data_IF_760164030369
#
_entry.id   IF_760164030369
#
_cell.length_a   1.000
_cell.length_b   1.000
_cell.length_c   1.000
_cell.angle_alpha   90.00
_cell.angle_beta   90.00
_cell.angle_gamma   90.00
#
_symmetry.space_group_name_H-M   'P 1'
#
loop_
_entity.id
_entity.type
_entity.pdbx_description
1 polymer ?
#
# COMPACT_ATOMS: atom_id res chain seq x y z
N UNK A 1 -8.30 1.06 19.60
CA UNK A 1 -7.15 -0.11 18.17
C UNK A 1 -6.82 0.85 17.36
N UNK A 2 -8.00 2.05 16.87
CA UNK A 2 -7.24 2.66 15.67
C UNK A 2 -7.05 3.57 16.07
N UNK A 3 -6.82 4.62 17.00
CA UNK A 3 -7.02 5.80 17.39
C UNK A 3 -5.46 6.32 17.15
N UNK A 4 -4.18 5.11 17.44
CA UNK A 4 -2.88 5.32 16.92
C UNK A 4 -2.41 5.86 15.83
N UNK A 5 -2.89 5.71 14.73
CA UNK A 5 -3.02 5.44 12.98
C UNK A 5 -3.61 6.21 12.78
N UNK A 6 -3.14 7.51 11.87
CA UNK A 6 -3.71 9.06 11.93
C UNK A 6 -4.64 8.50 10.46
N UNK A 7 -4.52 7.85 9.27
CA UNK A 7 -5.27 7.35 8.37
C UNK A 7 -6.42 6.79 8.63
N UNK A 8 -6.78 5.64 9.76
CA UNK A 8 -7.72 5.35 9.99
C UNK A 8 -8.27 6.16 11.02
N UNK A 9 -7.88 6.62 11.94
CA UNK A 9 -8.94 7.79 12.56
C UNK A 9 -10.19 8.42 11.84
N UNK A 10 -10.12 8.41 10.66
CA UNK A 10 -11.47 8.89 9.93
C UNK A 10 -12.00 7.60 9.71
N UNK A 11 -11.85 6.79 9.32
CA UNK A 11 -12.49 4.81 9.13
C UNK A 11 -13.04 4.59 10.97
N UNK A 12 -12.39 5.17 11.84
CA UNK A 12 -12.98 5.26 13.42
C UNK A 12 -13.69 5.77 13.63
N UNK A 13 -14.26 6.85 13.14
CA UNK A 13 -15.23 7.80 13.22
C UNK A 13 -16.36 7.34 12.47
N UNK A 14 -16.09 7.00 11.08
CA UNK A 14 -17.42 6.19 10.61
C UNK A 14 -17.64 4.66 10.97
N UNK A 15 -16.80 4.16 11.47
CA UNK A 15 -17.39 3.06 11.57
C UNK A 15 -18.18 3.04 13.14
N UNK A 16 -17.91 4.29 13.94
CA UNK A 16 -18.66 4.37 15.14
C UNK A 16 -20.56 5.20 15.05
N UNK A 17 -20.52 5.39 13.34
CA UNK A 17 -22.13 5.76 13.18
C UNK A 17 -22.50 4.71 12.29
N UNK A 18 -21.79 3.49 12.40
CA UNK A 18 -22.81 2.18 12.27
C UNK A 18 -23.57 1.59 13.25
N UNK A 19 -24.92 0.94 13.07
CA UNK A 19 -25.54 0.44 14.34
C UNK A 19 -24.98 -0.71 14.49
N UNK A 20 -24.69 -1.15 15.97
CA UNK A 20 -24.23 -2.35 16.53
C UNK A 20 -24.50 -3.52 16.33
N UNK A 21 -23.38 -4.34 15.81
CA UNK A 21 -23.43 -5.44 15.10
C UNK A 21 -24.55 -6.34 15.78
N UNK A 22 -25.92 -6.56 15.20
CA UNK A 22 -26.84 -7.61 15.45
C UNK A 22 -26.43 -9.01 14.60
N UNK A 23 -26.36 -9.90 16.28
CA UNK A 23 -26.36 -11.32 15.50
C UNK A 23 -27.82 -11.94 15.28
N UNK A 24 -28.07 -12.55 13.47
CA UNK A 24 -29.08 -12.58 13.25
C UNK A 24 -29.04 -14.70 13.40
N UNK A 25 -30.07 -15.06 13.56
CA UNK A 25 -30.45 -16.65 13.59
C UNK A 25 -29.68 -16.96 12.18
N UNK A 26 -29.85 -15.83 11.28
CA UNK A 26 -29.96 -17.13 9.75
C UNK A 26 -28.31 -16.75 9.73
N UNK A 27 -27.40 -16.39 10.49
CA UNK A 27 -25.85 -16.46 9.99
C UNK A 27 -25.03 -18.60 10.12
N UNK A 28 -24.70 -18.45 9.25
CA UNK A 28 -23.46 -19.47 8.95
C UNK A 28 -22.47 -19.61 9.55
N UNK A 29 -21.91 -20.98 10.04
CA UNK A 29 -20.56 -21.27 10.47
C UNK A 29 -19.94 -20.28 9.76
N UNK A 30 -18.86 -20.01 8.44
CA UNK A 30 -18.72 -19.24 7.52
C UNK A 30 -18.85 -17.94 8.20
N UNK A 31 -19.98 -17.27 8.55
CA UNK A 31 -20.21 -15.87 9.15
C UNK A 31 -19.78 -15.66 10.42
N UNK A 32 -20.47 -16.48 11.37
CA UNK A 32 -20.18 -16.66 12.87
C UNK A 32 -18.71 -16.77 12.95
N UNK A 33 -17.89 -17.14 12.43
CA UNK A 33 -16.22 -17.52 13.04
C UNK A 33 -15.52 -15.77 12.85
N UNK A 34 -16.15 -15.08 12.20
CA UNK A 34 -15.54 -13.51 12.59
C UNK A 34 -16.09 -12.84 13.41
N UNK A 35 -17.42 -13.35 14.51
CA UNK A 35 -17.49 -12.65 15.89
C UNK A 35 -16.11 -12.54 17.05
N UNK A 36 -16.20 -11.10 17.54
CA UNK A 36 -15.43 -11.34 18.69
C UNK A 36 -15.81 -12.25 20.15
N UNK A 37 -15.11 -13.01 20.28
CA UNK A 37 -15.67 -14.04 21.66
C UNK A 37 -16.08 -13.01 22.60
N UNK A 38 -16.12 -12.01 23.13
CA UNK A 38 -16.64 -11.13 24.14
C UNK A 38 -18.07 -10.83 23.62
N UNK A 39 -18.59 -10.70 22.39
CA UNK A 39 -20.10 -10.63 22.12
C UNK A 39 -20.83 -12.64 21.57
N UNK A 40 -19.73 -13.13 21.72
CA UNK A 40 -20.62 -14.56 21.28
C UNK A 40 -20.11 -15.84 22.50
N UNK A 41 -19.40 -15.15 23.77
CA UNK A 41 -19.93 -15.77 25.05
C UNK A 41 -21.12 -14.58 26.10
N UNK A 42 -21.94 -15.75 26.44
CA UNK A 42 -22.77 -15.56 27.82
C UNK A 42 -22.39 -16.01 29.10
N UNK A 43 -22.24 -14.77 30.26
CA UNK A 43 -21.59 -15.42 31.47
C UNK A 43 -22.88 -15.57 32.42
N UNK A 44 -23.11 -17.00 32.63
CA UNK A 44 -24.57 -17.02 34.18
C UNK A 44 -23.99 -16.18 35.11
N UNK A 45 -22.68 -15.78 35.62
CA UNK A 45 -22.51 -15.07 36.77
C UNK A 45 -22.15 -13.84 36.32
N UNK A 46 -22.47 -13.01 37.27
CA UNK A 46 -21.97 -11.42 37.18
C UNK A 46 -20.36 -10.79 37.06
N UNK A 47 -19.65 -12.10 38.21
CA UNK A 47 -18.43 -11.78 38.65
C UNK A 47 -17.18 -12.58 37.97
N UNK A 48 -17.45 -12.40 37.11
CA UNK A 48 -16.25 -13.70 35.89
C UNK A 48 -15.12 -12.53 35.33
N UNK A 49 -13.85 -12.08 35.80
CA UNK A 49 -13.20 -11.14 35.00
C UNK A 49 -12.51 -11.81 33.80
N UNK A 50 -12.12 -13.35 33.56
CA UNK A 50 -11.83 -13.87 32.73
C UNK A 50 -11.88 -13.03 31.17
N UNK A 51 -13.36 -12.84 31.29
CA UNK A 51 -13.92 -12.76 29.53
C UNK A 51 -13.67 -11.36 29.76
N UNK A 52 -13.75 -10.67 30.87
CA UNK A 52 -13.32 -9.49 30.42
C UNK A 52 -12.00 -8.82 30.07
N UNK A 53 -10.74 -9.92 30.10
CA UNK A 53 -9.58 -10.15 29.87
C UNK A 53 -9.28 -10.66 28.47
N UNK A 54 -10.19 -10.68 27.59
CA UNK A 54 -9.98 -11.35 26.74
C UNK A 54 -9.82 -10.19 25.46
N UNK A 55 -9.21 -10.10 24.61
CA UNK A 55 -8.66 -9.32 23.73
C UNK A 55 -9.70 -9.11 22.85
N UNK A 56 -9.56 -7.74 22.39
CA UNK A 56 -10.94 -7.05 21.72
C UNK A 56 -10.72 -7.58 19.97
N UNK A 57 -9.60 -8.10 19.45
CA UNK A 57 -9.68 -9.38 18.53
C UNK A 57 -9.91 -10.45 18.35
N UNK A 58 -10.18 -10.69 19.31
CA UNK A 58 -10.52 -12.44 19.22
C UNK A 58 -11.52 -13.18 18.69
N UNK A 59 -11.67 -13.99 18.02
CA UNK A 59 -13.06 -13.91 17.28
C UNK A 59 -13.22 -15.41 17.50
N UNK A 60 -14.59 -15.96 17.03
CA UNK A 60 -14.40 -17.31 17.18
C UNK A 60 -13.74 -18.37 16.53
N UNK A 61 -13.48 -17.71 15.45
CA UNK A 61 -12.29 -18.65 14.81
C UNK A 61 -10.98 -18.68 15.27
N UNK A 62 -10.72 -17.95 16.63
CA UNK A 62 -9.53 -18.32 17.14
C UNK A 62 -9.41 -19.85 17.95
N UNK A 63 -11.36 -19.98 18.23
CA UNK A 63 -11.46 -21.52 19.39
C UNK A 63 -11.83 -22.02 18.48
N UNK A 64 -12.40 -21.99 16.99
CA UNK A 64 -13.60 -23.07 16.54
C UNK A 64 -13.26 -22.85 15.37
N UNK A 65 -12.39 -23.75 13.88
CA UNK A 65 -11.96 -23.87 12.66
C UNK A 65 -13.21 -24.00 12.18
N UNK A 66 -13.40 -22.93 10.77
CA UNK A 66 -14.54 -23.44 10.16
C UNK A 66 -14.17 -24.22 9.04
N UNK A 67 -14.95 -24.98 8.52
CA UNK A 67 -14.51 -26.36 7.38
C UNK A 67 -15.59 -25.47 6.22
N UNK A 68 -14.69 -25.12 5.43
CA UNK A 68 -15.88 -24.58 3.97
C UNK A 68 -16.14 -25.51 3.36
N UNK A 69 -16.09 -26.48 3.39
CA UNK A 69 -16.70 -27.76 2.33
C UNK A 69 -18.07 -28.25 3.12
N UNK A 70 -18.28 -28.18 4.45
CA UNK A 70 -19.19 -28.92 5.25
C UNK A 70 -20.33 -27.56 5.97
N UNK A 71 -19.45 -26.39 6.20
CA UNK A 71 -19.99 -25.27 6.88
C UNK A 71 -20.12 -25.74 8.08
N UNK A 72 -19.26 -26.36 8.82
CA UNK A 72 -19.23 -26.71 10.27
C UNK A 72 -17.83 -26.66 11.10
N UNK A 73 -18.52 -26.23 12.63
CA UNK A 73 -17.40 -25.46 13.36
C UNK A 73 -16.45 -27.07 13.78
N UNK A 74 -15.75 -26.58 13.93
CA UNK A 74 -14.51 -28.23 14.72
C UNK A 74 -13.32 -27.24 15.68
N UNK A 75 -13.57 -28.29 16.72
CA UNK A 75 -12.38 -27.76 17.74
C UNK A 75 -10.91 -27.37 17.08
N UNK A 76 -10.54 -25.83 17.23
CA UNK A 76 -9.31 -25.81 16.59
C UNK A 76 -7.84 -26.68 17.80
N UNK A 77 -6.92 -27.14 17.46
CA UNK A 77 -5.61 -27.20 18.22
C UNK A 77 -5.14 -26.30 18.89
N UNK A 78 -4.79 -25.80 19.87
CA UNK A 78 -4.59 -24.64 20.25
C UNK A 78 -2.82 -24.90 21.02
N UNK A 79 -1.89 -24.16 20.78
CA UNK A 79 -0.37 -24.40 21.03
C UNK A 79 -0.54 -23.73 22.32
N UNK A 80 0.43 -24.17 23.34
CA UNK A 80 0.83 -24.09 24.67
C UNK A 80 0.95 -22.84 25.35
N UNK A 81 1.21 -21.81 24.64
CA UNK A 81 1.58 -20.47 24.84
C UNK A 81 0.50 -19.54 25.11
N UNK A 82 -1.03 -19.54 24.65
CA UNK A 82 -2.13 -19.01 24.64
C UNK A 82 -3.08 -19.74 26.10
N UNK A 83 -2.72 -19.05 27.31
CA UNK A 83 -2.75 -19.42 28.52
C UNK A 83 -4.09 -18.83 28.58
N UNK A 84 -4.70 -18.07 28.23
CA UNK A 84 -6.05 -16.71 28.18
C UNK A 84 -7.13 -17.98 27.70
N UNK A 85 -6.92 -18.21 26.32
CA UNK A 85 -7.75 -18.80 25.57
C UNK A 85 -8.18 -20.64 25.94
N UNK A 86 -6.73 -20.92 26.68
CA UNK A 86 -7.27 -22.17 27.54
C UNK A 86 -8.16 -22.06 28.63
N UNK A 87 -8.13 -20.68 29.40
CA UNK A 87 -8.82 -20.75 30.40
C UNK A 87 -10.43 -20.26 30.02
N UNK A 88 -10.52 -20.02 28.66
CA UNK A 88 -11.95 -19.69 28.09
C UNK A 88 -12.71 -20.91 27.98
N UNK A 89 -11.70 -22.05 27.21
CA UNK A 89 -12.49 -23.55 26.57
C UNK A 89 -12.24 -24.20 28.09
N UNK A 90 -11.63 -24.45 29.17
CA UNK A 90 -12.05 -25.37 30.54
C UNK A 90 -13.13 -24.27 30.76
N UNK A 91 -13.52 -22.92 30.83
CA UNK A 91 -14.51 -22.49 31.29
C UNK A 91 -16.07 -22.90 30.72
N UNK A 92 -16.00 -22.74 29.21
CA UNK A 92 -17.15 -23.51 28.43
C UNK A 92 -17.10 -25.00 28.62
N UNK A 93 -15.81 -25.42 28.77
CA UNK A 93 -16.18 -26.75 29.38
C UNK A 93 -17.03 -27.65 30.60
N UNK A 94 -16.47 -26.30 31.69
CA UNK A 94 -17.32 -26.69 32.96
C UNK A 94 -18.85 -25.66 33.09
N UNK A 95 -19.34 -25.25 32.28
CA UNK A 95 -20.30 -24.75 31.61
C UNK A 95 -20.60 -23.32 32.45
N UNK A 96 -19.28 -22.67 33.12
CA UNK A 96 -19.20 -21.28 33.80
C UNK A 96 -19.63 -20.20 32.85
N UNK A 97 -19.20 -20.55 31.58
CA UNK A 97 -19.49 -19.38 30.35
C UNK A 97 -20.12 -20.43 29.47
N UNK A 98 -21.31 -19.91 28.14
CA UNK A 98 -21.83 -21.16 27.18
C UNK A 98 -21.73 -19.95 25.69
N UNK A 99 -21.74 -20.35 24.67
CA UNK A 99 -21.79 -19.82 23.98
C UNK A 99 -23.43 -19.14 23.41
N UNK A 100 -23.79 -18.04 23.06
CA UNK A 100 -25.12 -17.55 22.04
C UNK A 100 -25.67 -18.73 21.63
N UNK A 101 -27.02 -18.57 21.87
CA UNK A 101 -27.94 -19.69 21.63
C UNK A 101 -27.61 -20.03 19.72
N UNK A 102 -27.69 -18.91 18.98
CA UNK A 102 -27.05 -19.53 18.09
C UNK A 102 -25.68 -20.75 17.49
N UNK A 103 -24.82 -19.83 17.95
CA UNK A 103 -23.17 -20.57 18.52
C UNK A 103 -23.19 -21.59 19.21
N UNK A 104 -24.25 -22.31 19.71
CA UNK A 104 -24.76 -23.19 20.81
C UNK A 104 -25.12 -24.31 19.80
N UNK A 105 -25.87 -24.05 19.01
CA UNK A 105 -26.80 -24.90 17.92
C UNK A 105 -25.29 -25.45 17.09
N UNK A 106 -25.19 -24.27 16.28
CA UNK A 106 -23.74 -24.38 15.72
C UNK A 106 -22.51 -25.66 16.01
N UNK A 107 -22.39 -25.31 17.38
CA UNK A 107 -21.27 -26.18 18.19
C UNK A 107 -21.64 -28.03 18.60
N UNK A 108 -23.03 -27.86 19.08
CA UNK A 108 -23.92 -28.85 19.21
C UNK A 108 -24.46 -30.08 18.37
N UNK A 109 -23.59 -30.12 17.20
CA UNK A 109 -23.74 -31.16 15.78
C UNK A 109 -23.92 -32.71 16.39
N UNK A 110 -24.67 -32.93 17.33
CA UNK A 110 -25.03 -34.59 17.06
C UNK A 110 -26.14 -34.42 16.12
N UNK A 111 -26.59 -33.43 15.69
CA UNK A 111 -28.27 -33.61 15.18
C UNK A 111 -28.02 -33.55 13.37
N UNK A 112 -27.99 -34.55 12.62
CA UNK A 112 -28.26 -34.22 10.98
C UNK A 112 -29.05 -33.40 10.31
N UNK A 113 -28.12 -31.95 10.04
CA UNK A 113 -28.75 -31.17 9.61
C UNK A 113 -29.16 -31.46 8.31
N UNK A 114 -30.72 -30.85 7.96
CA UNK A 114 -31.13 -31.00 6.95
C UNK A 114 -29.63 -30.35 5.28
N UNK A 115 -29.92 -30.92 4.61
CA UNK A 115 -29.12 -30.44 3.42
C UNK A 115 -29.33 -29.02 3.48
N UNK A 116 -28.13 -28.34 3.43
CA UNK A 116 -28.34 -26.74 3.41
C UNK A 116 -29.29 -26.83 2.22
N UNK A 117 -30.06 -25.96 1.79
CA UNK A 117 -30.69 -25.34 0.43
C UNK A 117 -29.62 -25.06 -0.46
N UNK A 118 -29.29 -24.95 -0.95
CA UNK A 118 -27.77 -24.94 -1.63
C UNK A 118 -28.00 -23.36 -1.12
N UNK A 119 -26.98 -22.54 -0.41
CA UNK A 119 -27.00 -21.22 -0.75
C UNK A 119 -27.38 -20.65 -1.92
N UNK A 120 -28.82 -19.88 -1.72
CA UNK A 120 -29.39 -19.89 -2.84
C UNK A 120 -28.44 -18.46 -3.80
N UNK A 121 -27.60 -18.61 -4.53
CA UNK A 121 -26.91 -17.75 -5.59
C UNK A 121 -27.60 -16.52 -5.45
N UNK A 122 -27.38 -15.67 -4.99
CA UNK A 122 -27.91 -14.02 -4.85
C UNK A 122 -28.46 -14.13 -5.99
N UNK A 123 -30.00 -13.98 -6.22
CA UNK A 123 -30.65 -14.39 -7.47
C UNK A 123 -30.05 -13.30 -8.92
N UNK A 124 -29.43 -11.99 -7.63
CA UNK A 124 -28.60 -10.94 -9.15
C UNK A 124 -27.34 -11.47 -9.36
N UNK A 125 -26.88 -11.90 -8.72
CA UNK A 125 -24.97 -12.81 -9.29
C UNK A 125 -25.26 -13.97 -9.94
N UNK A 126 -26.40 -14.88 -10.36
CA UNK A 126 -26.52 -15.61 -10.97
C UNK A 126 -26.24 -15.49 -12.28
N UNK A 127 -26.45 -14.16 -13.16
CA UNK A 127 -26.61 -13.86 -14.82
C UNK A 127 -25.62 -13.49 -14.75
N UNK A 128 -24.33 -12.55 -14.21
CA UNK A 128 -23.23 -12.55 -14.02
C UNK A 128 -21.97 -13.26 -14.33
N UNK A 129 -22.32 -13.39 -15.59
CA UNK A 129 -21.20 -14.48 -16.33
C UNK A 129 -20.43 -12.95 -16.99
N UNK A 130 -19.01 -13.42 -16.44
CA UNK A 130 -18.09 -12.76 -17.63
C UNK A 130 -17.38 -13.84 -19.33
N UNK A 131 -17.74 -13.27 -19.75
CA UNK A 131 -17.23 -13.63 -21.11
C UNK A 131 -15.71 -13.70 -21.49
N UNK A 132 -15.15 -14.73 -21.48
CA UNK A 132 -13.61 -14.74 -21.66
C UNK A 132 -13.04 -15.50 -22.97
N UNK A 133 -14.03 -15.97 -23.58
CA UNK A 133 -13.91 -16.35 -24.94
C UNK A 133 -15.35 -17.18 -25.14
N UNK A 134 -15.90 -18.01 -26.59
CA UNK A 134 -16.67 -18.55 -26.94
C UNK A 134 -17.06 -19.67 -25.88
N UNK A 135 -16.18 -20.39 -25.71
CA UNK A 135 -16.43 -21.65 -24.89
C UNK A 135 -16.01 -21.26 -23.04
N UNK A 136 -15.77 -20.13 -22.81
CA UNK A 136 -15.38 -19.55 -21.33
C UNK A 136 -16.42 -18.71 -20.92
N UNK A 137 -17.61 -18.92 -20.51
CA UNK A 137 -18.19 -18.11 -19.26
C UNK A 137 -18.71 -18.15 -18.03
N UNK A 138 -17.75 -18.59 -17.50
CA UNK A 138 -17.99 -18.50 -15.95
C UNK A 138 -18.70 -17.49 -15.12
N UNK A 139 -19.46 -17.68 -13.99
CA UNK A 139 -19.84 -16.81 -13.37
C UNK A 139 -18.84 -16.43 -12.46
N UNK A 140 -18.97 -14.80 -12.18
CA UNK A 140 -17.60 -14.12 -11.97
C UNK A 140 -17.88 -14.27 -10.24
N UNK A 141 -18.60 -14.76 -9.22
CA UNK A 141 -18.58 -15.12 -8.07
C UNK A 141 -17.68 -16.86 -8.00
N UNK A 142 -17.23 -17.40 -9.16
CA UNK A 142 -16.97 -18.34 -9.39
C UNK A 142 -15.35 -18.28 -9.78
N UNK A 143 -14.87 -16.94 -10.33
CA UNK A 143 -13.41 -17.26 -10.40
C UNK A 143 -12.66 -16.49 -9.41
N UNK A 144 -11.47 -17.41 -9.94
CA UNK A 144 -10.47 -16.85 -8.46
C UNK A 144 -9.72 -15.84 -9.21
N UNK A 145 -9.33 -14.97 -7.95
CA UNK A 145 -8.72 -13.47 -8.09
C UNK A 145 -7.80 -13.52 -9.24
N UNK A 146 -6.92 -14.72 -9.04
CA UNK A 146 -5.90 -15.08 -10.37
C UNK A 146 -6.40 -15.00 -11.72
N UNK A 147 -7.37 -15.49 -12.06
CA UNK A 147 -7.99 -15.42 -13.17
C UNK A 147 -8.74 -14.20 -13.53
N UNK A 148 -9.38 -13.42 -12.65
CA UNK A 148 -10.22 -12.18 -12.86
C UNK A 148 -8.77 -10.96 -13.53
N UNK A 149 -7.96 -11.25 -12.62
CA UNK A 149 -6.65 -10.43 -12.66
C UNK A 149 -5.91 -10.46 -14.08
N UNK A 150 -5.61 -11.77 -14.05
CA UNK A 150 -5.02 -12.50 -15.65
C UNK A 150 -5.53 -11.47 -16.70
N UNK A 151 -7.25 -11.62 -16.68
CA UNK A 151 -8.25 -12.02 -17.72
C UNK A 151 -8.22 -9.84 -18.17
N UNK A 152 -8.79 -9.51 -16.55
CA UNK A 152 -8.78 -8.19 -16.99
C UNK A 152 -6.88 -7.54 -17.06
N UNK A 153 -6.57 -7.86 -17.39
CA UNK A 153 -4.77 -7.53 -17.60
C UNK A 153 -4.45 -7.67 -19.03
N UNK A 154 -5.42 -8.91 -19.89
CA UNK A 154 -5.24 -8.97 -21.43
C UNK A 154 -6.45 -8.26 -21.87
N UNK A 155 -7.38 -7.78 -21.16
CA UNK A 155 -8.27 -6.86 -21.71
C UNK A 155 -8.09 -5.48 -21.80
N UNK A 156 -6.78 -5.06 -20.95
CA UNK A 156 -6.43 -3.39 -21.28
C UNK A 156 -5.48 -3.57 -22.03
N UNK A 157 -5.45 -3.05 -22.54
CA UNK A 157 -4.82 -2.53 -24.12
C UNK A 157 -4.01 -1.46 -23.05
N UNK A 158 -2.32 -1.80 -22.88
CA UNK A 158 -1.44 -1.48 -21.96
C UNK A 158 -2.19 -0.60 -20.90
N UNK A 159 -1.09 -0.88 -19.22
CA UNK A 159 -1.94 -0.34 -18.07
C UNK A 159 -1.87 1.37 -18.19
N UNK A 160 -1.62 1.50 -18.99
CA UNK A 160 -2.32 3.49 -19.20
C UNK A 160 -2.24 3.86 -20.74
N UNK A 161 -3.11 4.07 -21.18
CA UNK A 161 -3.46 4.63 -22.27
C UNK A 161 -2.20 5.83 -22.39
N UNK A 162 -1.34 5.31 -23.38
CA UNK A 162 -0.22 6.73 -23.02
C UNK A 162 -0.47 8.26 -23.42
N UNK A 163 -0.47 9.33 -23.24
CA UNK A 163 -0.83 10.64 -23.12
C UNK A 163 -0.63 11.18 -24.71
N UNK A 164 -2.38 10.63 -25.51
CA UNK A 164 -2.03 11.03 -26.92
C UNK A 164 -1.32 12.67 -26.70
N UNK A 165 -0.92 13.10 -27.91
CA UNK A 165 -0.17 14.49 -28.26
C UNK A 165 -1.62 15.56 -28.45
N UNK A 166 -1.29 16.09 -27.23
CA UNK A 166 0.05 17.62 -26.84
C UNK A 166 0.85 16.83 -25.55
N UNK A 167 0.19 15.89 -24.65
CA UNK A 167 0.49 15.64 -23.76
C UNK A 167 1.63 14.66 -23.61
N UNK A 168 2.52 15.67 -23.17
CA UNK A 168 4.32 14.75 -22.90
C UNK A 168 3.88 13.74 -21.57
N UNK A 169 4.77 12.44 -22.50
CA UNK A 169 4.78 10.95 -21.51
C UNK A 169 5.62 11.63 -20.34
N UNK A 170 5.38 10.58 -19.18
CA UNK A 170 6.07 10.68 -17.87
C UNK A 170 7.11 10.16 -18.13
N UNK A 171 8.39 10.24 -17.21
CA UNK A 171 9.41 9.63 -17.86
C UNK A 171 9.59 8.03 -16.86
N UNK A 172 8.52 7.55 -16.20
CA UNK A 172 8.10 6.56 -15.92
C UNK A 172 7.66 5.76 -17.19
N UNK A 173 6.88 6.34 -17.86
CA UNK A 173 6.27 5.69 -19.19
C UNK A 173 7.36 5.35 -20.22
N UNK A 174 8.34 6.10 -19.87
CA UNK A 174 9.09 6.12 -21.40
C UNK A 174 10.10 4.56 -21.27
N UNK A 175 10.08 4.19 -19.74
CA UNK A 175 11.17 3.21 -18.93
C UNK A 175 10.33 1.32 -19.30
N UNK A 176 11.39 0.91 -19.66
CA UNK A 176 11.11 -0.68 -20.31
C UNK A 176 11.50 -1.73 -18.87
N UNK A 177 11.08 -2.51 -18.97
CA UNK A 177 10.98 -3.78 -17.98
C UNK A 177 12.30 -3.67 -17.43
N UNK A 178 13.64 -3.76 -18.05
CA UNK A 178 14.81 -4.19 -17.99
C UNK A 178 15.20 -2.49 -16.92
N UNK A 179 15.33 -1.51 -17.60
CA UNK A 179 15.32 -0.26 -16.52
C UNK A 179 14.46 -0.01 -15.57
N UNK A 180 13.08 -0.60 -15.38
CA UNK A 180 12.32 -0.55 -14.08
C UNK A 180 13.61 -1.45 -13.33
N UNK A 181 13.70 -2.49 -13.50
CA UNK A 181 14.13 -3.77 -12.58
C UNK A 181 15.82 -3.18 -12.15
N UNK A 182 16.30 -2.42 -13.12
CA UNK A 182 17.61 -2.11 -12.45
C UNK A 182 17.53 -0.57 -11.46
N UNK A 183 16.46 0.36 -11.53
CA UNK A 183 16.01 1.32 -10.91
C UNK A 183 15.62 0.89 -9.85
N UNK A 184 14.79 0.08 -9.12
CA UNK A 184 14.56 -1.19 -7.92
C UNK A 184 15.80 -1.94 -7.35
N UNK A 185 16.73 -2.17 -8.14
CA UNK A 185 17.40 -2.85 -7.90
C UNK A 185 18.44 -2.37 -7.41
N UNK A 186 18.86 -0.82 -7.75
CA UNK A 186 20.10 0.20 -7.21
C UNK A 186 20.70 0.06 -5.77
N UNK A 187 21.20 -0.12 -4.86
CA UNK A 187 21.88 -0.37 -3.80
C UNK A 187 21.63 1.31 -2.82
N UNK A 188 20.38 1.85 -3.02
CA UNK A 188 20.78 3.29 -2.77
C UNK A 188 19.32 3.25 -1.63
N UNK A 189 19.76 4.15 -0.26
CA UNK A 189 18.98 4.64 0.55
C UNK A 189 17.10 4.59 0.28
N UNK A 190 16.58 4.67 1.65
CA UNK A 190 14.62 4.56 0.96
C UNK A 190 14.94 6.01 0.42
N UNK A 191 15.34 7.46 1.51
CA UNK A 191 15.38 8.49 0.75
C UNK A 191 15.58 9.18 -0.22
N UNK A 192 16.75 8.59 -0.72
CA UNK A 192 17.70 8.40 -2.54
C UNK A 192 16.13 8.23 -2.72
N UNK A 193 15.43 7.12 -3.05
CA UNK A 193 14.89 6.24 -3.86
C UNK A 193 13.49 7.27 -3.39
N UNK A 194 13.21 7.71 -2.75
CA UNK A 194 11.99 8.44 -2.36
C UNK A 194 12.23 9.93 -3.67
N UNK A 195 13.11 10.48 -3.31
CA UNK A 195 12.87 11.72 -4.50
C UNK A 195 13.15 11.15 -5.73
N UNK A 196 13.88 10.26 -6.12
CA UNK A 196 14.29 9.65 -7.45
C UNK A 196 12.84 9.49 -8.18
N UNK A 197 11.95 8.51 -7.42
CA UNK A 197 10.86 8.44 -7.59
C UNK A 197 9.69 9.44 -8.11
N UNK A 198 9.46 10.38 -7.18
CA UNK A 198 8.91 11.42 -7.37
C UNK A 198 9.35 12.22 -8.90
N UNK A 199 10.72 12.18 -8.74
CA UNK A 199 11.08 13.02 -10.34
C UNK A 199 10.50 11.75 -11.22
N UNK A 200 10.74 10.83 -11.37
CA UNK A 200 10.34 9.75 -12.50
C UNK A 200 8.43 10.09 -12.65
N UNK A 201 8.14 10.54 -11.47
CA UNK A 201 6.50 10.64 -12.03
C UNK A 201 6.17 11.87 -12.34
N UNK A 202 7.26 12.66 -12.26
CA UNK A 202 6.93 14.15 -12.88
C UNK A 202 6.24 14.53 -11.02
N UNK A 203 6.09 14.34 -10.42
CA UNK A 203 5.51 14.88 -8.85
C UNK A 203 6.15 15.53 -7.82
N UNK A 204 7.38 16.19 -8.34
CA UNK A 204 8.40 17.49 -7.45
C UNK A 204 7.28 18.26 -6.96
N UNK A 205 7.67 18.42 -5.50
CA UNK A 205 6.86 20.06 -5.24
C UNK A 205 7.34 21.55 -5.86
N UNK A 206 7.11 21.43 -7.03
CA UNK A 206 8.28 22.59 -7.51
C UNK A 206 7.36 24.20 -7.20
N UNK A 207 8.19 25.20 -6.84
CA UNK A 207 7.16 26.63 -7.12
C UNK A 207 6.45 26.56 -8.23
N UNK A 208 6.81 26.39 -9.22
CA UNK A 208 5.83 26.56 -10.71
C UNK A 208 4.62 25.64 -10.58
N UNK A 209 4.56 24.66 -9.85
CA UNK A 209 3.53 23.76 -9.51
C UNK A 209 2.50 24.00 -8.41
N UNK A 210 3.34 24.59 -7.28
CA UNK A 210 2.53 25.52 -5.88
C UNK A 210 1.74 26.68 -6.33
N UNK A 211 3.05 27.44 -7.01
CA UNK A 211 1.72 28.13 -7.40
C UNK A 211 0.64 28.44 -8.02
N UNK A 212 0.48 27.33 -9.01
CA UNK A 212 -0.56 26.98 -9.64
C UNK A 212 -1.56 26.44 -9.32
N UNK A 213 -1.67 25.80 -7.22
CA UNK A 213 -2.30 25.36 -6.61
C UNK A 213 -2.67 25.43 -5.64
N UNK A 214 -2.00 26.58 -4.87
CA UNK A 214 -1.97 27.20 -3.99
C UNK A 214 -1.33 28.43 -4.00
N UNK A 215 -1.59 29.66 -4.67
CA UNK A 215 -1.41 30.84 -4.86
C UNK A 215 -1.25 31.84 -3.83
N UNK A 216 -2.02 31.68 -2.86
CA UNK A 216 -1.65 32.05 -1.77
C UNK A 216 -0.90 31.98 -0.92
N UNK A 217 -0.39 30.53 -0.69
CA UNK A 217 0.84 30.07 0.63
C UNK A 217 2.16 30.34 -0.73
N UNK A 218 2.20 30.10 -2.25
CA UNK A 218 3.50 30.30 -2.86
C UNK A 218 3.32 31.17 -4.20
N UNK A 219 2.93 32.91 -3.78
CA UNK A 219 2.61 34.26 -4.86
C UNK A 219 3.68 34.05 -5.76
N UNK A 220 4.91 33.65 -6.09
CA UNK A 220 5.63 33.40 -6.85
C UNK A 220 6.56 32.13 -7.50
N UNK A 221 6.32 31.63 -8.67
CA UNK A 221 6.53 30.41 -8.83
C UNK A 221 8.32 30.67 -9.38
N UNK A 222 8.98 31.88 -8.77
CA UNK A 222 10.38 31.56 -8.83
C UNK A 222 10.77 30.55 -8.19
N UNK A 223 12.27 30.03 -8.41
CA UNK A 223 13.24 29.09 -7.41
C UNK A 223 13.52 29.77 -6.41
N UNK A 224 13.77 29.01 -5.02
CA UNK A 224 13.81 30.27 -3.84
C UNK A 224 15.38 30.18 -3.61
N UNK A 225 16.14 29.62 -4.63
CA UNK A 225 17.85 29.72 -4.27
C UNK A 225 18.49 30.42 -5.17
N UNK A 226 17.97 30.74 -6.76
CA UNK A 226 18.33 31.59 -7.94
C UNK A 226 17.57 32.56 -7.65
N UNK A 227 16.33 32.72 -7.82
CA UNK A 227 15.63 34.00 -7.46
C UNK A 227 15.18 34.56 -8.89
N UNK A 228 16.06 33.67 -9.93
CA UNK A 228 15.96 34.62 -11.48
C UNK A 228 14.92 33.57 -12.44
N UNK A 229 14.75 32.40 -11.98
CA UNK A 229 14.20 31.57 -13.09
C UNK A 229 12.89 30.84 -12.27
N UNK A 230 11.61 30.85 -13.06
CA UNK A 230 10.67 29.52 -12.64
C UNK A 230 11.07 28.31 -11.92
N UNK A 231 11.00 27.73 -11.25
CA UNK A 231 11.23 26.63 -10.77
C UNK A 231 10.21 25.69 -11.31
N UNK A 232 10.77 25.08 -12.53
CA UNK A 232 10.61 23.37 -12.70
C UNK A 232 10.74 22.79 -12.07
N UNK A 233 10.51 21.38 -12.57
CA UNK A 233 11.40 20.24 -12.20
C UNK A 233 12.69 20.23 -12.37
N UNK A 234 13.28 20.47 -13.62
CA UNK A 234 14.50 20.55 -14.52
C UNK A 234 15.15 21.82 -13.66
N UNK A 235 14.90 22.66 -13.44
CA UNK A 235 15.33 23.91 -12.60
C UNK A 235 15.36 23.61 -10.88
N UNK A 236 14.45 22.50 -10.49
CA UNK A 236 14.37 22.38 -9.27
C UNK A 236 15.78 21.55 -9.00
N UNK A 237 16.22 20.78 -10.11
CA UNK A 237 17.11 19.60 -9.51
C UNK A 237 18.07 19.92 -10.60
N UNK A 238 18.26 20.60 -11.48
CA UNK A 238 19.51 20.39 -12.13
C UNK A 238 19.92 21.90 -12.76
N UNK A 239 19.07 22.45 -13.32
CA UNK A 239 19.65 24.03 -14.19
C UNK A 239 19.94 25.20 -13.45
N UNK A 240 19.32 25.12 -12.39
CA UNK A 240 19.19 26.18 -11.30
C UNK A 240 21.04 26.73 -10.89
N UNK A 241 21.35 27.58 -11.23
CA UNK A 241 22.87 28.24 -11.15
C UNK A 241 23.99 27.57 -9.84
N UNK A 242 23.21 27.63 -9.12
CA UNK A 242 23.53 26.97 -7.68
C UNK A 242 23.86 25.61 -7.13
N UNK A 243 22.61 24.84 -8.48
CA UNK A 243 22.95 23.59 -8.07
C UNK A 243 23.91 23.12 -9.20
N UNK A 244 24.22 23.55 -10.30
CA UNK A 244 24.90 23.03 -11.24
C UNK A 244 26.57 22.92 -10.85
N UNK A 245 26.30 23.58 -9.92
CA UNK A 245 27.77 23.58 -9.01
C UNK A 245 28.12 22.63 -8.37
N UNK A 246 27.03 22.15 -7.71
CA UNK A 246 27.20 21.14 -7.05
C UNK A 246 27.06 19.88 -7.49
N UNK A 247 26.40 20.02 -8.94
CA UNK A 247 26.27 18.72 -9.34
C UNK A 247 27.94 18.43 -10.23
N UNK A 248 28.37 19.36 -10.50
CA UNK A 248 29.98 19.33 -10.80
C UNK A 248 30.75 18.69 -9.90
N UNK A 249 31.20 19.72 -9.22
CA UNK A 249 31.78 19.52 -7.68
C UNK A 249 31.36 17.66 -7.04
N UNK A 250 30.32 17.55 -6.99
CA UNK A 250 29.92 15.98 -6.69
C UNK A 250 30.27 14.93 -7.99
N UNK A 251 29.68 15.64 -8.66
CA UNK A 251 30.77 14.45 -10.09
C UNK A 251 32.00 14.36 -10.00
N UNK A 252 32.55 14.96 -9.60
CA UNK A 252 34.14 15.56 -9.72
C UNK A 252 34.84 14.52 -8.26
N UNK A 253 33.82 14.51 -7.32
CA UNK A 253 34.27 13.52 -5.84
C UNK A 253 34.11 12.19 -5.52
N UNK A 254 33.31 12.28 -6.38
CA UNK A 254 32.57 10.55 -6.94
C UNK A 254 33.01 10.03 -7.80
N UNK A 255 34.06 10.30 -8.47
CA UNK A 255 35.30 9.69 -9.71
C UNK A 255 34.47 9.93 -10.93
N UNK A 256 33.22 9.95 -10.94
CA UNK A 256 32.52 10.29 -12.36
C UNK A 256 33.03 11.31 -13.61
N UNK A 257 32.81 11.14 -14.47
CA UNK A 257 33.11 11.93 -16.04
C UNK A 257 31.89 13.22 -15.58
N UNK A 258 32.35 14.20 -15.64
CA UNK A 258 32.01 15.52 -15.43
C UNK A 258 31.10 16.07 -16.74
N UNK A 259 29.73 15.19 -16.71
CA UNK A 259 28.67 15.70 -17.41
C UNK A 259 28.06 17.13 -17.31
N UNK A 260 27.55 17.65 -18.67
CA UNK A 260 26.83 18.44 -18.50
C UNK A 260 25.27 18.06 -18.02
N UNK A 261 24.55 18.93 -17.16
CA UNK A 261 23.37 19.41 -16.32
C UNK A 261 22.19 18.44 -17.16
N UNK A 262 22.47 18.98 -18.40
CA UNK A 262 21.25 18.20 -19.25
C UNK A 262 21.65 16.59 -19.28
N UNK A 263 22.45 16.24 -19.64
CA UNK A 263 22.99 14.66 -19.25
C UNK A 263 22.64 14.00 -18.12
N UNK A 264 23.17 14.81 -17.19
CA UNK A 264 22.88 13.97 -15.97
C UNK A 264 21.31 14.04 -15.59
N UNK A 265 20.36 14.89 -16.09
CA UNK A 265 18.87 15.04 -16.11
C UNK A 265 18.35 13.58 -17.02
N UNK A 266 19.14 13.45 -18.29
CA UNK A 266 18.56 12.40 -19.07
C UNK A 266 19.16 10.97 -18.46
N UNK A 267 20.07 10.86 -17.44
CA UNK A 267 20.48 9.82 -16.75
C UNK A 267 19.47 9.48 -15.77
N UNK A 268 19.55 10.39 -15.14
CA UNK A 268 18.26 10.39 -14.19
C UNK A 268 16.37 9.77 -14.57
N UNK A 269 16.18 10.50 -15.75
CA UNK A 269 14.96 9.98 -16.27
C UNK A 269 15.18 8.58 -17.09
N UNK A 270 15.97 7.87 -17.09
CA UNK A 270 16.28 6.58 -17.77
C UNK A 270 16.46 6.79 -19.33
N UNK A 271 16.57 8.26 -19.82
CA UNK A 271 16.54 8.34 -21.06
C UNK A 271 17.88 7.77 -21.98
N UNK A 272 19.07 8.32 -21.50
CA UNK A 272 20.58 7.95 -22.11
C UNK A 272 21.10 6.78 -21.63
N UNK A 273 19.93 6.20 -20.16
CA UNK A 273 20.33 4.72 -19.63
C UNK A 273 20.33 3.15 -20.60
N UNK A 274 21.20 2.70 -21.22
CA UNK A 274 20.90 1.74 -22.36
C UNK A 274 19.31 0.92 -21.93
N UNK A 275 18.57 0.44 -22.78
CA UNK A 275 17.61 -0.55 -22.63
C UNK A 275 18.17 -2.11 -22.84
N UNK A 276 19.20 -2.29 -23.12
CA UNK A 276 20.12 -3.84 -22.44
C UNK A 276 20.59 -3.77 -20.71
N UNK A 277 20.19 -5.21 -20.45
CA UNK A 277 20.50 -5.23 -19.33
C UNK A 277 22.40 -5.20 -19.06
N UNK A 278 22.95 -5.89 -20.19
CA UNK A 278 24.11 -6.41 -19.69
C UNK A 278 25.09 -4.42 -20.16
N UNK A 279 24.57 -3.88 -20.77
CA UNK A 279 24.96 -2.55 -20.52
C UNK A 279 24.43 -0.92 -19.36
N UNK A 280 23.35 -1.86 -19.01
CA UNK A 280 22.82 -1.43 -17.83
C UNK A 280 23.85 -1.81 -16.87
N UNK A 281 24.41 -2.83 -16.47
CA UNK A 281 25.45 -3.20 -15.76
C UNK A 281 26.50 -2.29 -15.42
N UNK A 282 26.56 -1.64 -16.30
CA UNK A 282 27.90 -0.56 -16.66
C UNK A 282 27.48 0.96 -15.71
N UNK A 283 26.34 1.02 -16.17
CA UNK A 283 25.51 2.51 -15.47
C UNK A 283 25.01 2.35 -14.15
N UNK A 284 25.57 1.12 -13.29
CA UNK A 284 24.66 0.88 -12.26
C UNK A 284 25.36 2.11 -10.99
N UNK A 285 26.50 2.35 -11.36
CA UNK A 285 27.87 2.62 -10.37
C UNK A 285 27.63 4.36 -10.30
N UNK A 286 27.63 4.62 -11.17
CA UNK A 286 27.08 5.99 -11.62
C UNK A 286 25.71 6.51 -11.15
N UNK A 287 24.84 5.32 -12.13
CA UNK A 287 23.20 5.88 -11.01
C UNK A 287 23.21 6.24 -9.58
N UNK A 288 23.73 4.83 -8.74
CA UNK A 288 24.40 4.97 -7.37
C UNK A 288 24.46 6.58 -6.64
N UNK A 289 25.78 6.69 -8.14
CA UNK A 289 26.55 8.39 -7.48
C UNK A 289 25.69 9.88 -7.41
N UNK A 290 24.90 9.00 -8.70
CA UNK A 290 24.34 10.34 -9.04
C UNK A 290 22.87 10.40 -7.87
N UNK A 291 22.40 9.17 -7.93
CA UNK A 291 21.46 9.10 -6.67
C UNK A 291 21.65 10.13 -5.52
N UNK A 292 23.09 9.87 -4.65
CA UNK A 292 23.84 10.55 -3.69
C UNK A 292 23.58 12.39 -4.30
N UNK A 293 23.92 12.78 -5.16
CA UNK A 293 23.80 14.13 -5.39
C UNK A 293 22.47 14.75 -5.18
N UNK A 294 21.97 13.68 -6.11
CA UNK A 294 20.44 14.30 -6.17
C UNK A 294 19.90 14.73 -4.49
N UNK A 295 20.03 13.60 -3.82
CA UNK A 295 19.63 13.61 -2.28
C UNK A 295 20.12 14.57 -1.26
N UNK A 296 21.53 15.51 -1.74
CA UNK A 296 22.60 16.42 -1.61
C UNK A 296 21.22 17.30 -1.81
N UNK A 297 21.06 17.69 -3.07
CA UNK A 297 20.33 18.57 -3.88
C UNK A 297 19.30 19.37 -3.43
N UNK A 298 18.33 17.76 -3.02
CA UNK A 298 17.14 17.96 -2.48
C UNK A 298 17.25 18.17 -1.02
N UNK A 299 17.94 17.64 -0.09
CA UNK A 299 18.16 18.62 0.89
C UNK A 299 18.27 19.77 1.30
N UNK A 300 19.43 20.17 0.76
CA UNK A 300 19.62 21.54 0.67
C UNK A 300 18.35 22.79 0.27
N UNK A 301 17.85 22.28 -0.88
CA UNK A 301 16.90 22.63 -1.30
C UNK A 301 15.90 23.19 -0.31
N UNK A 302 15.35 21.98 0.04
CA UNK A 302 14.33 21.74 1.52
C UNK A 302 14.86 22.60 2.52
N UNK A 303 16.31 22.59 3.03
CA UNK A 303 16.94 23.54 4.70
C UNK A 303 16.59 25.03 3.92
N UNK A 304 16.76 25.29 2.52
CA UNK A 304 16.70 26.98 2.02
C UNK A 304 14.97 27.27 2.33
N UNK A 305 13.63 26.15 1.98
CA UNK A 305 12.45 26.65 1.72
C UNK A 305 12.08 26.72 3.57
N UNK A 306 12.49 25.53 4.29
CA UNK A 306 11.53 25.15 5.21
C UNK A 306 12.43 26.26 6.49
N UNK A 307 13.59 25.74 6.47
CA UNK A 307 14.51 26.19 7.97
C UNK A 307 15.29 27.66 7.70
N UNK A 308 14.60 28.41 6.44
CA UNK A 308 15.51 29.53 5.89
C UNK A 308 16.99 29.73 5.88
N UNK A 309 17.48 28.37 5.82
CA UNK A 309 18.95 28.76 5.67
C UNK A 309 19.52 28.52 4.54
N UNK A 310 20.31 29.58 4.12
CA UNK A 310 20.60 30.45 2.92
C UNK A 310 21.40 29.35 2.49
N UNK A 311 21.38 29.13 0.86
CA UNK A 311 22.12 28.26 0.19
C UNK A 311 23.70 28.20 0.45
N UNK A 312 24.48 27.20 0.92
CA UNK A 312 25.57 26.98 1.18
C UNK A 312 26.09 25.69 0.07
N UNK A 313 27.02 26.20 -0.75
CA UNK A 313 28.12 25.13 -1.46
C UNK A 313 28.81 24.67 -0.59
N UNK A 314 29.59 24.69 0.60
CA UNK A 314 29.91 23.89 1.42
C UNK A 314 29.29 22.76 2.24
N UNK A 315 27.83 23.37 2.68
CA UNK A 315 27.23 22.37 3.08
C UNK A 315 26.42 21.15 2.13
N UNK A 316 26.48 21.66 1.19
CA UNK A 316 26.34 20.54 0.20
C UNK A 316 27.59 19.60 -0.24
N UNK A 317 28.58 19.61 0.39
CA UNK A 317 29.72 19.20 -0.28
C UNK A 317 29.98 18.19 1.06
N UNK A 318 29.66 18.51 2.35
CA UNK A 318 30.05 17.76 3.65
C UNK A 318 29.12 16.40 3.43
#
# INVERSE_FOLDING_TARGET
>A
MLKPIPHLRHLSMLLKRLPPVQISNSWTPFTTQHIPLRLALCTSDTENSSVQDLPWHSTVGVILQHLPRTDTFYPRHIRKNQRLLGKVIEALRVGKVRWIPLLQQQTNMLVPRAKPITATVPQWSTSWKWHISKDMAPLVFRCSPSLIRHQWQRAKPSPRPLPIPPFAYLPVDRMNRSQWHTFWSLKVPHNIRSVWWRLLLARLPTRSHLHKILPEQCPLPLCPICLAEEEDAVHMMISCPKKKEVWKAGQAMLGTKILDPYLVWQALTFQSVPRSKKKQQEWIPTLIRYGRILQVIWSCHWNVVFEEISWSHATAMQ
#
